data_IF_263806267503
#
_entry.id   IF_263806267503
#
_cell.length_a   1.000
_cell.length_b   1.000
_cell.length_c   1.000
_cell.angle_alpha   90.00
_cell.angle_beta   90.00
_cell.angle_gamma   90.00
#
_symmetry.space_group_name_H-M   'P 1'
#
loop_
_entity.id
_entity.type
_entity.pdbx_description
1 polymer ?
#
# COMPACT_ATOMS: atom_id res chain seq x y z
N UNK A 1 -16.75 0.46 16.84
CA UNK A 1 -16.90 1.88 17.82
C UNK A 1 -15.38 2.79 17.47
N UNK A 2 -15.54 2.87 15.86
CA UNK A 2 -13.90 3.63 15.49
C UNK A 2 -14.52 5.49 15.65
N UNK A 3 -15.45 5.47 15.01
CA UNK A 3 -16.37 7.19 15.11
C UNK A 3 -16.80 7.52 16.34
N UNK A 4 -16.82 6.51 17.34
CA UNK A 4 -17.13 6.92 18.76
C UNK A 4 -15.95 7.06 19.50
N UNK A 5 -14.92 6.36 19.43
CA UNK A 5 -13.94 6.64 19.91
C UNK A 5 -12.92 7.59 19.26
N UNK A 6 -13.02 8.47 18.28
CA UNK A 6 -12.05 9.12 17.30
C UNK A 6 -12.21 10.44 17.90
N UNK A 7 -10.91 10.87 18.13
CA UNK A 7 -11.03 12.50 18.53
C UNK A 7 -11.03 13.64 17.21
N UNK A 8 -11.10 12.48 16.29
CA UNK A 8 -11.47 13.48 15.09
C UNK A 8 -12.75 12.91 14.31
N UNK A 9 -14.02 13.95 14.01
CA UNK A 9 -14.99 13.69 13.63
C UNK A 9 -15.19 13.42 12.12
N UNK A 10 -15.63 12.11 11.70
CA UNK A 10 -15.67 11.74 10.18
C UNK A 10 -16.50 10.99 9.72
N UNK A 11 -17.42 11.07 8.46
CA UNK A 11 -17.62 10.21 7.80
C UNK A 11 -17.14 9.04 7.00
N UNK A 12 -17.46 7.80 7.16
CA UNK A 12 -16.94 6.99 6.16
C UNK A 12 -18.01 6.25 5.39
N UNK A 13 -17.81 6.09 4.34
CA UNK A 13 -18.80 5.17 2.99
C UNK A 13 -17.49 3.94 2.63
N UNK A 14 -18.18 3.28 2.72
CA UNK A 14 -17.44 1.75 1.91
C UNK A 14 -17.64 1.81 0.54
N UNK A 15 -16.55 1.99 -0.23
CA UNK A 15 -16.29 1.45 -1.91
C UNK A 15 -16.06 0.16 -2.03
N UNK A 16 -16.36 -0.19 -3.06
CA UNK A 16 -16.03 -1.25 -3.63
C UNK A 16 -16.03 -1.43 -5.45
N UNK A 17 -14.86 -1.89 -5.82
CA UNK A 17 -14.91 -1.44 -7.54
C UNK A 17 -14.98 -3.21 -7.99
N UNK A 18 -16.17 -3.21 -8.83
CA UNK A 18 -16.60 -4.67 -9.38
C UNK A 18 -16.44 -4.59 -10.26
N UNK A 19 -14.81 -5.24 -10.78
CA UNK A 19 -13.69 -4.61 -12.31
C UNK A 19 -14.56 -5.72 -13.14
N UNK A 20 -15.73 -6.47 -13.07
CA UNK A 20 -15.95 -7.67 -13.67
C UNK A 20 -14.98 -8.87 -14.00
N UNK A 21 -14.09 -8.74 -13.02
CA UNK A 21 -13.60 -10.44 -13.44
C UNK A 21 -13.95 -11.91 -12.92
N UNK A 22 -13.90 -12.91 -13.86
CA UNK A 22 -14.34 -13.93 -14.03
C UNK A 22 -13.98 -14.65 -12.65
N UNK A 23 -15.80 -14.72 -11.95
CA UNK A 23 -15.10 -15.61 -10.36
C UNK A 23 -15.76 -14.63 -9.37
N UNK A 24 -15.29 -13.19 -9.53
CA UNK A 24 -15.39 -12.18 -8.48
C UNK A 24 -16.85 -12.59 -7.81
N UNK A 25 -16.92 -12.68 -6.58
CA UNK A 25 -18.19 -13.04 -5.51
C UNK A 25 -18.95 -11.67 -5.20
N UNK A 26 -19.49 -11.11 -6.24
CA UNK A 26 -20.41 -9.34 -6.28
C UNK A 26 -21.33 -9.57 -5.11
N UNK A 27 -21.91 -10.57 -4.42
CA UNK A 27 -22.72 -10.47 -3.14
C UNK A 27 -21.83 -10.78 -1.96
N UNK A 28 -20.65 -10.92 -2.11
CA UNK A 28 -20.47 -11.37 -0.75
C UNK A 28 -20.06 -9.91 0.43
N UNK A 29 -19.69 -8.77 -0.57
CA UNK A 29 -19.15 -7.11 0.52
C UNK A 29 -20.56 -6.80 0.78
N UNK A 30 -21.35 -6.58 -0.75
CA UNK A 30 -22.88 -5.93 0.03
C UNK A 30 -23.22 -6.62 0.69
N UNK A 31 -23.41 -8.26 1.39
CA UNK A 31 -24.19 -8.24 2.02
C UNK A 31 -24.12 -8.49 3.61
N UNK A 32 -22.72 -8.51 3.67
CA UNK A 32 -21.65 -8.33 4.76
C UNK A 32 -21.91 -7.00 4.93
N UNK A 33 -21.73 -6.02 4.20
CA UNK A 33 -21.99 -4.37 4.64
C UNK A 33 -23.34 -4.42 4.75
N UNK A 34 -24.31 -4.48 4.20
CA UNK A 34 -25.24 -4.45 5.18
C UNK A 34 -26.19 -5.20 6.30
N UNK A 35 -25.47 -5.99 6.61
CA UNK A 35 -25.66 -6.65 7.79
C UNK A 35 -25.23 -6.05 8.58
N UNK A 36 -24.05 -5.27 8.54
CA UNK A 36 -23.35 -4.60 10.14
C UNK A 36 -23.66 -2.64 9.66
N UNK A 37 -24.94 -2.88 8.93
CA UNK A 37 -25.27 -1.62 8.42
C UNK A 37 -24.57 0.02 8.50
N UNK A 38 -23.46 -0.76 6.99
CA UNK A 38 -22.20 -0.01 6.78
C UNK A 38 -22.54 0.58 5.34
N UNK A 39 -22.76 2.25 4.99
CA UNK A 39 -23.12 2.85 3.87
C UNK A 39 -22.12 1.92 3.20
N UNK A 40 -22.44 1.96 1.89
CA UNK A 40 -21.21 1.28 0.86
C UNK A 40 -22.39 2.02 -0.76
N UNK A 41 -20.94 2.02 -1.50
CA UNK A 41 -21.56 2.43 -3.08
C UNK A 41 -20.57 0.92 -3.53
N UNK A 42 -21.37 -0.12 -4.77
CA UNK A 42 -20.40 -0.71 -5.28
C UNK A 42 -20.26 0.44 -6.91
N UNK A 43 -18.90 0.30 -7.40
CA UNK A 43 -19.02 0.75 -8.48
C UNK A 43 -18.74 -0.37 -9.84
N UNK A 44 -19.25 -0.53 -10.46
CA UNK A 44 -19.12 -1.56 -11.80
C UNK A 44 -18.44 -0.96 -13.13
N UNK A 45 -17.40 -1.76 -13.24
CA UNK A 45 -16.19 -1.31 -14.47
C UNK A 45 -15.64 -2.71 -15.44
N UNK A 46 -16.25 -2.65 -16.25
CA UNK A 46 -15.39 -3.75 -17.25
C UNK A 46 -13.80 -3.16 -17.13
N UNK A 47 -13.36 -3.06 -16.26
CA UNK A 47 -11.47 -2.75 -16.46
C UNK A 47 -11.05 -4.19 -16.65
N UNK A 48 -11.98 -5.67 -16.45
CA UNK A 48 -11.14 -6.55 -16.58
C UNK A 48 -10.99 -6.95 -18.78
N UNK A 49 -11.76 -6.72 -19.36
CA UNK A 49 -11.95 -6.91 -20.94
C UNK A 49 -10.57 -5.98 -20.80
N UNK A 50 -10.53 -5.07 -20.89
CA UNK A 50 -9.65 -3.46 -21.03
C UNK A 50 -8.74 -3.94 -20.71
N UNK A 51 -8.33 -4.52 -19.57
CA UNK A 51 -6.60 -4.54 -19.72
C UNK A 51 -6.26 -6.32 -20.22
N UNK A 52 -7.43 -6.98 -20.32
CA UNK A 52 -6.94 -8.32 -21.20
C UNK A 52 -6.89 -7.86 -22.64
N UNK A 53 -7.35 -6.81 -23.25
CA UNK A 53 -7.68 -6.39 -24.68
C UNK A 53 -5.94 -5.48 -25.40
N UNK A 54 -5.70 -4.74 -24.17
CA UNK A 54 -4.53 -3.60 -24.28
C UNK A 54 -2.71 -4.32 -23.80
N UNK A 55 -2.98 -5.64 -22.99
CA UNK A 55 -2.00 -6.61 -22.36
C UNK A 55 -1.88 -7.71 -23.33
N UNK A 56 -1.04 -7.69 -24.34
CA UNK A 56 -0.51 -8.87 -24.93
C UNK A 56 -0.74 -10.53 -23.44
N UNK A 57 -1.27 -11.70 -24.70
CA UNK A 57 -1.24 -12.40 -23.31
C UNK A 57 0.25 -12.98 -22.70
N UNK A 58 0.69 -13.65 -21.79
CA UNK A 58 1.59 -13.60 -21.36
C UNK A 58 2.80 -12.79 -20.18
N UNK A 59 1.86 -11.32 -20.52
CA UNK A 59 2.56 -10.03 -20.20
C UNK A 59 1.45 -9.97 -19.01
N UNK A 60 2.43 -8.85 -17.84
CA UNK A 60 1.72 -8.83 -16.59
C UNK A 60 0.84 -7.79 -16.54
N UNK A 61 -0.38 -8.10 -16.55
CA UNK A 61 -1.71 -6.89 -16.43
C UNK A 61 -1.87 -5.95 -14.69
N UNK A 62 -1.00 -6.97 -13.85
CA UNK A 62 -1.43 -6.09 -12.72
C UNK A 62 -0.53 -4.16 -12.56
N UNK A 63 0.15 -4.01 -13.82
CA UNK A 63 0.28 -2.31 -14.05
C UNK A 63 -0.35 -1.48 -14.16
N UNK A 64 -1.60 -2.14 -15.43
CA UNK A 64 -2.40 -1.23 -16.50
C UNK A 64 -3.59 -1.57 -15.03
N UNK A 65 -4.15 -2.83 -14.40
CA UNK A 65 -5.21 -3.13 -14.12
C UNK A 65 -5.16 -2.12 -12.71
N UNK A 66 -4.09 -1.59 -11.68
CA UNK A 66 -3.93 -1.24 -10.67
C UNK A 66 -4.04 0.21 -11.18
N UNK A 67 -3.58 1.08 -12.19
CA UNK A 67 -3.74 2.20 -13.05
C UNK A 67 -4.79 2.51 -13.07
N UNK A 68 -5.99 1.89 -13.50
CA UNK A 68 -7.12 2.05 -13.95
C UNK A 68 -8.13 1.53 -12.62
N UNK A 69 -8.18 0.86 -11.66
CA UNK A 69 -8.57 0.63 -9.96
C UNK A 69 -8.49 2.36 -9.68
N UNK A 70 -6.91 2.49 -9.84
CA UNK A 70 -6.86 4.03 -9.17
C UNK A 70 -8.18 5.00 -9.51
N UNK A 71 -7.54 5.10 -10.54
CA UNK A 71 -8.37 6.43 -11.63
C UNK A 71 -9.82 6.07 -11.05
N UNK A 72 -10.50 4.86 -11.52
CA UNK A 72 -11.66 5.25 -11.23
C UNK A 72 -12.50 5.57 -9.47
N UNK A 73 -11.34 5.22 -8.49
CA UNK A 73 -11.58 5.40 -7.01
C UNK A 73 -11.88 6.46 -7.10
N UNK A 74 -10.40 7.36 -7.75
CA UNK A 74 -10.42 8.83 -7.43
C UNK A 74 -11.30 9.64 -7.76
N UNK A 75 -11.31 9.57 -9.21
CA UNK A 75 -12.94 10.07 -9.82
C UNK A 75 -14.27 9.85 -8.78
N UNK A 76 -14.42 9.11 -8.58
CA UNK A 76 -15.70 8.62 -7.49
C UNK A 76 -15.26 9.36 -6.31
N UNK A 77 -14.14 9.70 -5.94
CA UNK A 77 -14.14 10.66 -4.86
C UNK A 77 -14.25 11.48 -4.75
N UNK A 78 -13.64 12.12 -6.00
CA UNK A 78 -13.95 14.00 -6.56
C UNK A 78 -15.47 13.97 -6.83
N UNK A 79 -15.76 13.40 -7.56
CA UNK A 79 -17.84 13.46 -7.65
C UNK A 79 -17.96 13.27 -6.48
N UNK A 80 -17.75 12.74 -5.37
CA UNK A 80 -18.93 12.44 -4.03
C UNK A 80 -17.82 13.31 -2.91
N UNK A 81 -17.21 14.65 -3.48
CA UNK A 81 -16.76 15.26 -2.16
C UNK A 81 -15.81 14.37 -1.51
N UNK A 82 -15.29 13.67 -1.37
CA UNK A 82 -14.61 12.78 -0.59
C UNK A 82 -13.14 13.01 -0.26
N UNK A 83 -12.27 14.08 0.81
CA UNK A 83 -11.26 14.60 1.03
C UNK A 83 -10.30 13.41 1.56
N UNK A 84 -10.79 12.37 1.22
CA UNK A 84 -9.59 11.14 2.07
C UNK A 84 -9.90 9.63 1.76
N UNK A 85 -9.69 9.57 1.15
CA UNK A 85 -8.93 7.83 0.17
C UNK A 85 -8.87 6.26 1.65
N UNK A 86 -9.05 5.75 2.31
CA UNK A 86 -8.41 4.94 3.29
C UNK A 86 -8.17 2.86 2.53
N UNK A 87 -6.97 2.96 2.54
CA UNK A 87 -6.39 1.46 1.51
C UNK A 87 -6.33 1.05 3.27
N UNK A 88 -6.61 -0.52 2.89
CA UNK A 88 -5.91 -1.49 4.03
C UNK A 88 -4.57 -2.04 3.24
N UNK A 89 -4.07 -1.52 3.41
CA UNK A 89 -2.40 -1.74 2.73
C UNK A 89 -1.92 -1.74 4.62
N UNK A 90 -1.16 -2.74 4.85
CA UNK A 90 -0.47 -3.52 5.95
C UNK A 90 0.95 -2.92 5.97
N UNK A 91 1.87 -3.00 7.08
CA UNK A 91 2.87 -3.07 7.52
C UNK A 91 3.95 -3.88 6.36
N UNK A 92 3.42 -5.04 6.62
CA UNK A 92 4.48 -5.63 5.63
C UNK A 92 4.40 -5.63 3.92
N UNK A 93 3.03 -4.63 3.82
CA UNK A 93 2.70 -4.53 2.50
C UNK A 93 3.93 -2.94 1.89
N UNK A 94 3.96 -2.33 2.95
CA UNK A 94 4.79 -1.05 2.78
C UNK A 94 6.59 -1.80 2.54
N UNK A 95 6.78 -2.94 3.74
CA UNK A 95 8.30 -3.24 3.04
C UNK A 95 8.13 -4.23 1.82
N UNK A 96 7.48 -4.66 1.82
CA UNK A 96 7.57 -5.18 0.36
C UNK A 96 7.64 -4.20 -0.76
N UNK A 97 6.98 -2.76 -0.32
CA UNK A 97 7.07 -2.23 -1.59
C UNK A 97 8.16 -1.32 -1.81
N UNK A 98 9.00 -1.60 -0.40
CA UNK A 98 10.41 -0.96 -0.28
C UNK A 98 11.00 -1.98 -1.35
N UNK A 99 10.98 -3.17 -0.92
CA UNK A 99 12.22 -3.93 -1.65
C UNK A 99 12.04 -4.00 -3.08
N UNK A 100 10.72 -4.09 -3.43
CA UNK A 100 10.58 -3.77 -4.87
C UNK A 100 11.19 -2.70 -5.66
N UNK A 101 10.72 -1.57 -5.11
CA UNK A 101 11.63 -0.79 -5.81
C UNK A 101 12.96 -0.67 -5.42
N UNK A 102 13.80 -0.84 -4.53
CA UNK A 102 15.05 -0.85 -4.26
C UNK A 102 15.60 -1.80 -5.15
N UNK A 103 14.98 -2.99 -5.55
CA UNK A 103 15.69 -4.29 -6.19
C UNK A 103 15.14 -4.61 -7.80
N UNK A 104 14.04 -3.39 -8.16
CA UNK A 104 13.43 -3.74 -9.72
C UNK A 104 13.15 -2.06 -10.31
N UNK A 105 13.24 -1.18 -9.24
CA UNK A 105 12.90 0.30 -9.04
C UNK A 105 14.01 1.10 -9.14
N UNK A 106 15.49 0.65 -8.98
CA UNK A 106 16.48 1.75 -8.51
C UNK A 106 16.07 2.57 -7.20
N UNK A 107 14.96 2.63 -6.33
CA UNK A 107 14.70 3.12 -5.64
C UNK A 107 14.56 3.33 -4.33
N UNK A 108 14.69 4.05 -3.55
CA UNK A 108 14.19 4.08 -1.86
C UNK A 108 12.67 4.46 -1.81
N UNK A 109 11.89 4.01 -2.08
CA UNK A 109 10.27 4.74 -2.00
C UNK A 109 9.28 3.26 -1.52
N UNK A 110 8.67 3.60 -0.75
CA UNK A 110 7.56 2.76 -0.13
C UNK A 110 6.50 3.34 -0.62
N UNK A 111 4.89 3.33 0.40
CA UNK A 111 3.82 3.90 0.21
C UNK A 111 3.70 4.38 1.92
N UNK A 112 3.91 5.86 2.41
CA UNK A 112 3.84 6.31 3.30
C UNK A 112 2.31 5.79 4.06
N UNK A 113 2.46 6.07 5.52
CA UNK A 113 0.77 6.58 5.77
C UNK A 113 -0.10 7.01 5.41
N UNK A 114 0.56 8.25 4.92
CA UNK A 114 -0.86 9.30 4.26
C UNK A 114 0.41 9.54 3.03
N UNK A 115 -0.12 10.04 2.24
CA UNK A 115 0.20 10.76 0.62
C UNK A 115 -0.76 11.39 0.17
N UNK A 116 -0.11 12.58 -0.21
CA UNK A 116 -1.11 13.58 -1.11
C UNK A 116 -0.97 12.72 -2.11
N UNK A 117 -2.12 12.72 -3.45
CA UNK A 117 -2.44 12.46 -4.84
C UNK A 117 -1.57 13.09 -5.66
N UNK A 118 -1.18 12.45 -6.82
CA UNK A 118 0.09 13.30 -7.56
C UNK A 118 -0.67 14.29 -8.45
N UNK A 119 -1.78 14.06 -8.51
CA UNK A 119 -2.81 15.70 -8.77
C UNK A 119 -3.01 16.65 -7.64
N UNK A 120 -2.50 16.11 -6.72
CA UNK A 120 -2.73 17.16 -5.22
C UNK A 120 -4.43 17.21 -4.68
N UNK A 121 -5.30 16.92 -5.27
CA UNK A 121 -6.90 16.20 -4.84
C UNK A 121 -7.27 15.29 -3.79
N UNK A 122 -6.35 14.65 -3.56
CA UNK A 122 -6.69 13.72 -2.33
C UNK A 122 -6.02 13.18 -1.33
N UNK A 123 -6.36 12.89 -0.56
CA UNK A 123 -5.30 12.55 0.79
C UNK A 123 -5.51 10.72 0.62
N UNK A 124 -4.39 10.01 0.54
CA UNK A 124 -4.39 8.70 0.40
C UNK A 124 -3.91 7.93 1.84
N UNK A 125 -4.43 7.84 2.93
CA UNK A 125 -4.56 7.24 4.13
C UNK A 125 -4.30 5.36 4.20
N UNK A 126 -3.32 4.93 5.11
CA UNK A 126 -3.30 3.50 5.37
C UNK A 126 -3.49 3.27 6.31
N UNK A 127 -4.47 3.58 7.68
CA UNK A 127 -4.78 3.26 8.92
C UNK A 127 -4.26 2.02 9.71
N UNK A 128 -3.94 0.57 8.66
CA UNK A 128 -3.39 -0.41 8.94
C UNK A 128 -1.49 -0.37 8.95
N UNK A 129 -0.77 0.59 8.18
CA UNK A 129 0.49 0.58 7.86
C UNK A 129 1.44 0.34 9.07
N UNK A 130 0.80 0.48 10.29
CA UNK A 130 1.71 -0.36 11.69
C UNK A 130 1.35 -1.47 12.06
N UNK A 131 0.49 -2.06 12.01
CA UNK A 131 -0.10 -3.18 12.04
C UNK A 131 0.72 -4.83 11.24
N UNK A 132 0.81 -5.30 11.45
CA UNK A 132 1.60 -6.88 10.87
C UNK A 132 0.48 -7.80 10.65
N UNK A 133 0.24 -8.24 9.45
CA UNK A 133 -0.16 -9.15 8.69
C UNK A 133 -1.09 -10.44 9.23
N UNK A 134 0.31 -11.37 9.93
CA UNK A 134 -0.28 -11.75 10.99
C UNK A 134 -1.19 -11.75 11.59
N UNK A 135 -1.15 -10.57 12.60
CA UNK A 135 -2.10 -10.47 13.31
C UNK A 135 -3.10 -9.64 12.87
N UNK A 136 -3.33 -9.07 11.68
CA UNK A 136 -4.81 -8.76 10.87
C UNK A 136 -5.06 -10.04 10.38
N UNK A 137 -4.58 -10.99 10.20
CA UNK A 137 -5.27 -12.30 9.59
C UNK A 137 -5.76 -13.12 10.73
N UNK A 138 -5.49 -13.22 12.09
CA UNK A 138 -5.30 -13.76 13.66
C UNK A 138 -6.78 -13.42 13.77
N UNK A 139 -7.29 -11.69 13.67
CA UNK A 139 -7.83 -10.70 14.39
C UNK A 139 -9.53 -11.50 13.17
N UNK A 140 -9.05 -11.15 12.06
CA UNK A 140 -9.99 -11.62 11.17
C UNK A 140 -10.72 -12.65 10.84
N UNK A 141 -9.72 -13.65 11.57
CA UNK A 141 -10.18 -14.96 11.60
C UNK A 141 -11.15 -14.90 13.09
N UNK A 142 -10.62 -14.39 13.54
CA UNK A 142 -11.73 -14.12 15.38
C UNK A 142 -12.79 -13.38 14.90
N UNK A 143 -12.97 -12.45 14.03
CA UNK A 143 -14.09 -11.85 13.69
C UNK A 143 -14.84 -12.63 12.98
N UNK A 144 -14.43 -13.30 12.00
CA UNK A 144 -15.36 -14.51 10.89
C UNK A 144 -15.15 -13.36 9.78
N UNK A 145 -14.67 -12.67 9.31
CA UNK A 145 -14.89 -11.95 8.07
C UNK A 145 -14.82 -12.31 6.87
N UNK A 146 -15.56 -12.02 6.08
CA UNK A 146 -15.64 -12.28 4.59
C UNK A 146 -14.64 -12.59 3.85
N UNK A 147 -13.38 -13.30 3.88
CA UNK A 147 -12.74 -12.91 2.71
C UNK A 147 -12.97 -13.49 1.39
N UNK A 148 -12.22 -12.20 0.62
CA UNK A 148 -12.51 -12.68 -0.40
C UNK A 148 -11.33 -12.81 -1.29
N UNK A 149 -10.99 -14.20 -2.02
CA UNK A 149 -9.44 -14.48 -2.29
C UNK A 149 -9.32 -13.33 -3.26
N UNK A 150 -8.01 -12.83 -3.63
CA UNK A 150 -7.31 -12.24 -4.86
C UNK A 150 -6.77 -13.12 -5.70
N UNK A 151 -7.11 -14.13 -6.13
CA UNK A 151 -6.82 -14.95 -7.12
C UNK A 151 -7.82 -14.91 -8.46
N UNK A 152 -8.49 -13.97 -8.37
CA UNK A 152 -9.56 -14.06 -9.58
C UNK A 152 -8.54 -13.00 -11.00
N UNK A 153 -7.19 -12.53 -10.89
CA UNK A 153 -6.87 -11.80 -11.80
C UNK A 153 -6.24 -12.81 -13.02
N UNK A 154 -6.50 -14.37 -12.42
CA UNK A 154 -5.59 -15.58 -13.29
C UNK A 154 -4.17 -15.55 -12.87
N UNK A 155 -3.95 -15.79 -11.89
CA UNK A 155 -2.84 -15.63 -10.90
C UNK A 155 -1.32 -15.19 -11.94
N UNK A 156 -1.18 -13.99 -12.62
CA UNK A 156 -0.02 -14.10 -12.97
C UNK A 156 0.51 -13.80 -11.42
N UNK A 157 1.22 -14.46 -10.90
CA UNK A 157 2.08 -14.31 -9.73
C UNK A 157 2.86 -13.18 -10.11
N UNK A 158 2.80 -12.06 -9.44
CA UNK A 158 3.65 -10.60 -9.63
C UNK A 158 4.88 -11.65 -9.15
N UNK A 159 5.69 -12.46 -9.97
CA UNK A 159 6.91 -13.43 -9.05
C UNK A 159 7.57 -12.21 -8.13
N UNK A 160 7.83 -11.04 -8.65
CA UNK A 160 8.66 -10.42 -7.84
C UNK A 160 8.29 -10.28 -6.87
N UNK A 161 6.95 -10.20 -6.48
CA UNK A 161 6.39 -9.01 -5.31
C UNK A 161 6.09 -10.56 -4.48
N UNK A 162 5.83 -11.87 -4.84
CA UNK A 162 5.81 -13.07 -4.17
C UNK A 162 7.27 -14.04 -3.66
N UNK A 163 8.21 -13.24 -4.69
CA UNK A 163 9.45 -13.39 -4.14
C UNK A 163 9.85 -12.22 -3.07
N UNK A 164 9.82 -11.49 -3.19
CA UNK A 164 9.76 -10.19 -2.29
C UNK A 164 9.12 -10.40 -0.40
N UNK A 165 7.35 -11.04 -0.89
CA UNK A 165 7.41 -11.82 0.42
C UNK A 165 7.89 -12.65 0.79
N UNK A 166 8.54 -13.94 0.33
CA UNK A 166 9.23 -15.27 0.79
C UNK A 166 10.67 -14.87 1.25
N UNK A 167 11.02 -14.09 0.64
CA UNK A 167 12.00 -13.69 1.34
C UNK A 167 12.40 -12.76 2.79
N UNK A 168 11.21 -12.09 2.79
CA UNK A 168 10.87 -11.07 4.09
C UNK A 168 10.31 -12.20 4.89
N UNK A 169 9.35 -12.88 4.39
CA UNK A 169 9.13 -14.50 5.90
C UNK A 169 10.10 -14.76 5.97
N UNK A 170 10.85 -15.51 5.08
CA UNK A 170 12.46 -16.20 5.92
C UNK A 170 13.48 -15.46 6.27
N UNK A 171 13.80 -14.29 6.27
CA UNK A 171 14.57 -13.67 7.57
C UNK A 171 13.49 -13.05 8.75
N UNK A 172 12.73 -12.85 8.71
CA UNK A 172 11.41 -12.70 9.98
C UNK A 172 11.77 -14.14 10.76
N UNK A 173 11.68 -15.13 10.32
CA UNK A 173 11.67 -16.27 10.46
C UNK A 173 13.15 -17.05 11.07
N UNK A 174 14.22 -16.21 10.46
CA UNK A 174 15.72 -16.77 11.05
C UNK A 174 16.06 -15.48 11.77
N UNK A 175 15.17 -14.07 12.11
CA UNK A 175 15.43 -13.33 12.57
C UNK A 175 14.11 -12.63 13.53
N UNK A 176 13.53 -13.16 14.11
CA UNK A 176 12.57 -12.64 14.73
C UNK A 176 12.35 -11.45 15.04
N UNK A 177 11.25 -9.89 14.63
CA UNK A 177 11.76 -8.98 14.42
C UNK A 177 12.66 -8.22 13.57
N UNK A 178 13.06 -8.87 12.73
CA UNK A 178 13.76 -8.13 11.02
C UNK A 178 12.71 -7.49 10.94
N UNK A 179 11.38 -7.47 10.07
CA UNK A 179 10.64 -6.57 9.54
C UNK A 179 10.40 -5.30 10.68
N UNK A 180 10.16 -5.72 11.45
CA UNK A 180 10.21 -3.80 12.56
C UNK A 180 11.70 -3.33 12.55
N UNK A 181 12.34 -3.87 12.59
CA UNK A 181 13.51 -3.32 12.25
C UNK A 181 14.03 -2.57 10.76
N UNK A 182 13.41 -3.39 10.10
CA UNK A 182 13.15 -2.99 8.62
C UNK A 182 12.67 -1.22 8.54
N UNK A 183 10.85 -1.73 8.81
CA UNK A 183 10.50 -0.67 9.05
C UNK A 183 10.13 0.57 10.02
N UNK A 184 11.18 0.21 10.99
CA UNK A 184 12.00 1.32 11.78
C UNK A 184 13.07 2.08 10.75
N UNK A 185 14.27 1.56 10.19
CA UNK A 185 14.88 2.12 9.38
C UNK A 185 13.87 2.87 8.17
N UNK A 186 12.65 2.66 7.83
CA UNK A 186 11.81 3.43 6.99
C UNK A 186 11.44 4.74 7.91
N UNK A 187 11.94 5.00 8.82
CA UNK A 187 10.79 6.08 9.45
C UNK A 187 12.51 6.64 9.98
N UNK A 188 13.59 6.49 9.88
CA UNK A 188 15.07 6.99 10.81
C UNK A 188 15.99 6.77 9.14
N UNK A 189 15.66 7.84 8.60
CA UNK A 189 16.64 8.08 6.93
C UNK A 189 17.75 9.07 7.83
N UNK A 190 18.94 8.43 7.41
CA UNK A 190 20.24 9.50 7.65
C UNK A 190 20.93 10.26 6.26
N UNK A 191 20.30 11.14 5.65
CA UNK A 191 20.76 11.92 4.09
C UNK A 191 22.25 11.81 4.11
N UNK A 192 22.97 12.24 5.29
CA UNK A 192 24.45 12.47 4.85
C UNK A 192 25.06 11.17 5.30
N UNK A 193 24.27 9.89 5.34
CA UNK A 193 25.04 8.31 5.34
C UNK A 193 24.35 8.11 3.68
N UNK A 194 23.74 8.65 3.21
CA UNK A 194 23.33 7.57 2.00
C UNK A 194 24.16 8.79 0.59
N UNK A 195 23.93 8.44 -0.25
CA UNK A 195 24.41 8.77 -1.82
C UNK A 195 23.86 9.66 -2.62
N UNK A 196 22.51 10.27 -2.11
CA UNK A 196 21.72 11.09 -2.74
C UNK A 196 22.09 12.64 -2.62
N UNK A 197 22.52 13.39 -3.60
CA UNK A 197 23.24 14.70 -3.65
C UNK A 197 22.28 15.76 -3.50
N UNK A 198 20.71 15.40 -3.74
CA UNK A 198 19.85 16.86 -3.93
C UNK A 198 19.18 16.41 -2.58
N UNK A 199 19.67 15.65 -1.62
CA UNK A 199 19.53 15.41 0.50
C UNK A 199 20.16 15.81 0.87
N UNK A 200 21.72 16.04 0.43
CA UNK A 200 22.72 16.38 1.08
C UNK A 200 24.08 17.05 0.51
N UNK A 201 24.49 17.82 0.78
CA UNK A 201 25.32 18.54 0.16
C UNK A 201 26.77 17.99 0.12
N UNK A 202 27.03 16.76 -0.42
CA UNK A 202 28.29 16.50 -0.09
C UNK A 202 29.80 17.05 -0.82
N UNK A 203 29.22 18.15 -1.63
CA UNK A 203 30.56 18.95 -2.68
C UNK A 203 31.03 20.07 -1.41
N UNK A 204 30.18 20.22 -0.02
CA UNK A 204 30.55 21.44 0.63
C UNK A 204 31.57 20.96 1.99
N UNK A 205 31.53 19.72 1.89
CA UNK A 205 32.24 19.29 2.82
C UNK A 205 34.17 19.20 2.91
N UNK A 206 34.43 20.21 3.89
CA UNK A 206 35.44 20.16 4.71
C UNK A 206 36.00 19.80 5.76
N UNK A 207 36.97 19.60 5.83
CA UNK A 207 37.67 18.69 6.81
C UNK A 207 37.67 20.05 7.79
N UNK A 208 37.72 20.12 8.67
CA UNK A 208 38.17 20.69 10.19
C UNK A 208 39.35 20.90 10.37
N UNK A 209 40.38 21.33 9.93
CA UNK A 209 41.78 21.47 10.33
C UNK A 209 42.03 21.70 11.85
N UNK A 210 41.78 20.84 12.65
CA UNK A 210 42.40 21.45 14.08
C UNK A 210 43.76 22.00 13.97
N UNK A 211 43.87 23.72 14.64
CA UNK A 211 44.21 24.17 14.94
C UNK A 211 44.82 23.86 16.37
N UNK A 212 45.58 23.09 16.54
CA UNK A 212 46.17 22.98 18.31
C UNK A 212 47.55 23.86 17.88
N UNK A 213 46.65 25.48 18.22
CA UNK A 213 47.53 26.45 18.33
C UNK A 213 48.14 26.04 19.71
N UNK A 214 49.09 24.84 19.98
CA UNK A 214 50.25 24.91 21.08
C UNK A 214 50.48 26.74 21.73
N UNK A 215 50.28 26.61 22.42
CA UNK A 215 50.90 27.78 23.79
C UNK A 215 52.24 28.34 22.78
#
# INVERSE_FOLDING_TARGET
>A
NLRHNSPVHFELIAVNLDQKQPGFPDHVLPDYLKQIGIPFDIIEEDTYSIVNRVIPEGKTTCGLCSRLRRGILYSYAENNSIDKIALGHHRDDLIETLFLNMFYGGKIKSMPPKLLSDDRKHIVIRPLAYCREKDIAEYAALKQYPLIPCNLCGSQTNLQRQAMKSMLQQWDKQYPGRLETIFTSMQNIQPSQMADSDMFDFQSLVAESTNHSNR
#
